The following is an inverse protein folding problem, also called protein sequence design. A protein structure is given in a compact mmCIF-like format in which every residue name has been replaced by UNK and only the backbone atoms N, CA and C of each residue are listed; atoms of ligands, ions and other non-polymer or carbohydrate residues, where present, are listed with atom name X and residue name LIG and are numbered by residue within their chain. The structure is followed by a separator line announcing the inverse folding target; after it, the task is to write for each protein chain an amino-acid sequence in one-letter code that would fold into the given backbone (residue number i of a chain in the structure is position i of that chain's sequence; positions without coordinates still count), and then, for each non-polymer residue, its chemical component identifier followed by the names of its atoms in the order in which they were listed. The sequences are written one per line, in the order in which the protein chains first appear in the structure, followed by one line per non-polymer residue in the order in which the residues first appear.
data_IF_396750237624
#
_entry.id   IF_396750237624
#
_cell.length_a   1.000
_cell.length_b   1.000
_cell.length_c   1.000
_cell.angle_alpha   90.00
_cell.angle_beta   90.00
_cell.angle_gamma   90.00
#
_symmetry.space_group_name_H-M   'P 1'
#
loop_
_entity.id
_entity.type
_entity.pdbx_description
1 polymer ?
#
# COMPACT_ATOMS: atom_id res chain seq x y z
N UNK A 1 21.88 14.95 -8.23
CA UNK A 1 20.69 14.80 -7.87
C UNK A 1 20.48 14.92 -8.33
N UNK A 2 19.70 14.61 -8.44
CA UNK A 2 18.65 14.34 -9.10
C UNK A 2 17.83 13.48 -8.15
N UNK A 3 18.27 12.11 -8.32
CA UNK A 3 17.59 11.43 -7.47
C UNK A 3 17.28 11.52 -6.02
N UNK A 4 18.26 12.69 -5.50
CA UNK A 4 17.87 12.88 -4.30
C UNK A 4 16.53 13.09 -3.67
N UNK A 5 15.62 13.66 -4.40
CA UNK A 5 14.40 13.93 -4.03
C UNK A 5 13.50 12.84 -4.15
N UNK A 6 13.57 11.71 -4.83
CA UNK A 6 13.47 10.02 -5.28
C UNK A 6 12.91 9.69 -3.98
N UNK A 7 11.32 9.30 -3.95
CA UNK A 7 11.04 8.56 -2.86
C UNK A 7 9.94 7.30 -3.20
N UNK A 8 9.91 6.35 -2.60
CA UNK A 8 9.79 5.37 -2.84
C UNK A 8 8.76 4.34 -1.88
N UNK A 9 7.43 3.93 -2.21
CA UNK A 9 6.59 3.31 -1.26
C UNK A 9 6.01 2.16 -1.72
N UNK A 10 6.05 1.28 -1.15
CA UNK A 10 5.22 -0.33 -1.56
C UNK A 10 4.29 -0.29 -0.65
N UNK A 11 2.82 -0.55 -1.46
CA UNK A 11 1.61 -1.21 0.07
C UNK A 11 1.65 -3.35 -0.24
N UNK A 12 1.31 -3.48 0.65
CA UNK A 12 1.38 -4.47 0.54
C UNK A 12 0.51 -5.48 1.65
N UNK A 13 -0.52 -6.24 0.94
CA UNK A 13 -1.78 -7.58 1.59
C UNK A 13 -1.16 -8.37 0.91
N UNK A 14 -2.24 -9.21 1.84
CA UNK A 14 -2.24 -11.17 1.27
C UNK A 14 -2.54 -11.16 0.06
N UNK A 15 -3.43 -10.69 -0.85
CA UNK A 15 -3.48 -10.97 -2.23
C UNK A 15 -3.45 -9.61 -3.11
N UNK A 16 -3.29 -8.75 -2.68
CA UNK A 16 -2.88 -7.36 -3.43
C UNK A 16 -4.09 -7.11 -4.30
N UNK A 17 -5.38 -7.52 -4.18
CA UNK A 17 -6.59 -6.79 -4.90
C UNK A 17 -7.17 -6.13 -4.09
N UNK A 18 -7.25 -5.96 -2.58
CA UNK A 18 -8.24 -5.59 -2.18
C UNK A 18 -7.49 -3.92 -1.05
N UNK A 19 -7.23 -4.47 -0.09
CA UNK A 19 -6.43 -3.13 0.50
C UNK A 19 -5.54 -2.35 0.01
N UNK A 20 -4.49 -3.23 -0.70
CA UNK A 20 -3.03 -2.64 -1.04
C UNK A 20 -3.36 -1.66 -2.15
N UNK A 21 -4.48 -2.27 -3.29
CA UNK A 21 -4.64 -1.66 -4.40
C UNK A 21 -5.51 -0.24 -4.03
N UNK A 22 -6.17 -0.04 -2.79
CA UNK A 22 -6.72 1.14 -2.31
C UNK A 22 -5.99 2.20 -1.53
N UNK A 23 -4.97 1.31 -0.99
CA UNK A 23 -3.95 2.44 -0.07
C UNK A 23 -2.93 3.34 -1.34
N UNK A 24 -2.31 2.12 -2.62
CA UNK A 24 -1.78 2.70 -3.84
C UNK A 24 -2.84 3.95 -4.26
N UNK A 25 -3.79 3.78 -4.76
CA UNK A 25 -4.85 4.29 -5.37
C UNK A 25 -4.87 5.53 -4.53
N UNK A 26 -5.19 5.78 -3.11
CA UNK A 26 -5.27 6.99 -2.48
C UNK A 26 -3.82 7.65 -2.27
N UNK A 27 -3.25 6.84 -2.20
CA UNK A 27 -1.71 7.80 -1.93
C UNK A 27 -0.89 9.04 -3.53
N UNK A 28 -1.45 7.79 -4.18
CA UNK A 28 -1.42 9.04 -5.52
C UNK A 28 -2.13 9.66 -6.28
N UNK A 29 -3.20 9.68 -5.63
CA UNK A 29 -3.98 11.12 -5.84
C UNK A 29 -3.88 12.04 -4.84
N UNK A 30 -3.42 11.48 -3.39
CA UNK A 30 -3.31 12.69 -2.72
C UNK A 30 -1.56 13.48 -2.60
N UNK A 31 -0.50 12.42 -3.74
CA UNK A 31 1.15 13.41 -3.77
C UNK A 31 0.51 13.97 -5.31
N UNK A 32 -0.37 13.49 -6.32
CA UNK A 32 -0.96 14.47 -7.55
C UNK A 32 -1.20 15.38 -7.18
N UNK A 33 -2.37 15.77 -6.08
CA UNK A 33 -2.88 16.68 -5.72
C UNK A 33 -2.13 17.56 -4.98
N UNK A 34 -1.22 17.37 -4.40
CA UNK A 34 -0.17 18.10 -3.69
C UNK A 34 1.09 18.49 -4.46
N UNK A 35 1.68 17.83 -5.83
CA UNK A 35 1.54 18.35 -6.67
C UNK A 35 3.40 17.58 -6.40
N UNK A 36 3.48 16.65 -5.79
CA UNK A 36 4.51 16.15 -5.42
C UNK A 36 4.65 14.46 -6.19
N UNK A 37 3.88 13.60 -6.65
CA UNK A 37 3.78 12.63 -7.45
C UNK A 37 4.91 12.38 -8.28
N UNK A 38 5.48 13.44 -9.16
CA UNK A 38 7.31 13.10 -9.92
C UNK A 38 8.17 12.63 -9.08
N UNK A 39 8.14 13.09 -7.60
CA UNK A 39 8.77 12.30 -7.00
C UNK A 39 8.96 11.23 -6.25
N UNK A 40 7.66 10.53 -6.37
CA UNK A 40 7.53 9.09 -5.57
C UNK A 40 7.54 8.17 -6.93
N UNK A 41 8.28 7.13 -6.18
CA UNK A 41 7.64 5.46 -6.80
C UNK A 41 6.75 4.85 -6.29
N UNK A 42 5.56 4.71 -6.83
CA UNK A 42 4.14 4.16 -5.79
C UNK A 42 4.26 2.65 -6.46
N UNK A 43 3.47 1.76 -5.73
CA UNK A 43 3.31 0.38 -6.17
C UNK A 43 2.89 0.05 -5.07
N UNK A 44 1.94 -1.40 -5.59
CA UNK A 44 1.70 -2.39 -4.65
C UNK A 44 1.87 -3.71 -4.84
N UNK A 45 1.76 -4.84 -4.20
CA UNK A 45 1.83 -6.13 -4.21
C UNK A 45 1.05 -7.07 -3.05
N UNK A 46 1.75 -8.07 -3.40
CA UNK A 46 0.99 -9.27 -2.35
C UNK A 46 1.84 -9.96 -1.79
N UNK A 47 1.67 -10.69 -0.74
CA UNK A 47 2.39 -11.31 0.06
C UNK A 47 2.31 -13.09 -0.91
N UNK A 48 1.20 -12.80 -1.24
CA UNK A 48 0.98 -14.17 -1.73
C UNK A 48 0.85 -14.43 -3.31
N UNK A 49 0.76 -15.73 -4.06
CA UNK A 49 0.96 -15.78 -5.84
C UNK A 49 -0.72 -15.98 -6.01
N UNK A 50 -1.38 -16.37 -5.16
CA UNK A 50 -2.90 -16.02 -5.86
C UNK A 50 -3.65 -15.40 -7.09
N UNK A 51 -3.34 -14.07 -7.00
CA UNK A 51 -4.31 -13.12 -7.83
C UNK A 51 -3.37 -12.40 -9.02
N UNK A 52 -2.20 -12.88 -9.05
CA UNK A 52 -1.46 -12.40 -9.97
C UNK A 52 -2.06 -11.75 -11.35
N UNK A 53 -2.02 -10.74 -11.49
CA UNK A 53 -2.71 -10.60 -12.73
C UNK A 53 -4.19 -9.83 -13.12
N UNK A 54 -4.55 -10.29 -11.95
CA UNK A 54 -5.71 -9.62 -11.50
C UNK A 54 -6.41 -8.65 -11.42
N UNK A 55 -7.67 -8.01 -11.79
CA UNK A 55 -7.85 -6.79 -11.38
C UNK A 55 -7.78 -6.19 -9.86
N UNK A 56 -7.87 -5.38 -9.20
CA UNK A 56 -8.81 -5.79 -7.87
C UNK A 56 -10.08 -5.71 -7.94
N UNK A 57 -10.58 -5.58 -6.65
CA UNK A 57 -11.62 -6.07 -6.24
C UNK A 57 -12.55 -5.27 -6.39
N UNK A 58 -13.93 -5.84 -7.22
CA UNK A 58 -15.22 -4.94 -7.96
C UNK A 58 -15.45 -4.10 -7.21
N UNK A 59 -15.53 -4.58 -5.91
CA UNK A 59 -16.16 -3.61 -4.57
C UNK A 59 -15.32 -2.55 -4.15
N UNK A 60 -14.00 -2.98 -4.24
CA UNK A 60 -13.21 -1.85 -3.98
C UNK A 60 -12.74 -0.49 -4.94
N UNK A 61 -12.84 -1.32 -6.57
CA UNK A 61 -12.87 -0.12 -7.35
C UNK A 61 -14.68 0.49 -7.63
N UNK A 62 -15.50 0.27 -7.32
CA UNK A 62 -16.70 0.89 -6.78
C UNK A 62 -16.14 1.55 -5.37
N UNK A 63 -15.83 1.41 -4.24
CA UNK A 63 -15.59 2.20 -3.22
C UNK A 63 -14.42 3.32 -3.75
N UNK A 64 -13.52 3.19 -4.65
CA UNK A 64 -12.50 4.48 -5.24
C UNK A 64 -13.53 5.35 -5.66
N UNK A 65 -14.17 4.90 -6.70
CA UNK A 65 -14.97 5.48 -8.06
C UNK A 65 -15.73 6.62 -7.03
N UNK A 66 -16.82 6.07 -5.89
CA UNK A 66 -17.33 6.98 -5.26
C UNK A 66 -16.50 8.19 -4.17
N UNK A 67 -15.09 7.96 -4.43
CA UNK A 67 -14.46 9.22 -4.19
C UNK A 67 -13.25 9.79 -5.10
N UNK A 68 -13.92 9.61 -6.44
CA UNK A 68 -13.02 10.29 -7.42
C UNK A 68 -11.84 9.84 -7.60
N UNK A 69 -11.53 8.77 -7.32
CA UNK A 69 -10.03 7.84 -7.65
C UNK A 69 -10.28 6.87 -8.39
N UNK A 70 -9.15 6.86 -9.70
CA UNK A 70 -9.24 5.41 -10.16
C UNK A 70 -7.66 4.51 -10.05
N UNK A 71 -7.83 3.60 -10.73
CA UNK A 71 -6.49 2.69 -10.34
C UNK A 71 -6.57 1.72 -12.02
N UNK A 72 -5.71 1.59 -12.53
CA UNK A 72 -5.29 0.33 -13.21
C UNK A 72 -4.40 -0.99 -13.30
N UNK A 73 -4.25 -0.54 -11.69
CA UNK A 73 -3.40 -1.99 -10.60
C UNK A 73 -3.86 -3.08 -11.47
N UNK A 74 -2.92 -4.21 -11.73
CA UNK A 74 -2.92 -5.31 -11.88
C UNK A 74 -2.30 -5.71 -10.73
N UNK A 75 -2.51 -7.12 -10.02
CA UNK A 75 -1.98 -8.17 -8.68
C UNK A 75 -0.40 -8.31 -9.09
N UNK A 76 0.43 -8.64 -8.56
CA UNK A 76 1.62 -8.92 -8.31
C UNK A 76 2.12 -9.53 -7.25
N UNK A 77 2.99 -10.20 -7.37
CA UNK A 77 3.10 -10.66 -6.00
C UNK A 77 4.62 -9.83 -5.59
N UNK A 78 5.12 -9.53 -4.33
CA UNK A 78 6.49 -8.99 -3.58
C UNK A 78 7.53 -9.75 -4.56
N UNK A 79 8.81 -8.80 -4.54
CA UNK A 79 9.82 -9.76 -5.15
C UNK A 79 11.09 -9.93 -4.17
N UNK A 80 12.15 -10.21 -4.00
CA UNK A 80 13.60 -9.84 -3.44
C UNK A 80 14.01 -8.67 -3.20
N UNK A 81 14.06 -8.32 -4.93
CA UNK A 81 14.58 -7.29 -5.45
C UNK A 81 13.74 -5.95 -5.06
N UNK A 82 12.15 -5.97 -4.44
CA UNK A 82 11.47 -5.01 -3.92
C UNK A 82 12.11 -4.38 -2.34
N UNK A 83 12.55 -4.92 -1.42
CA UNK A 83 13.61 -4.57 -0.28
C UNK A 83 14.56 -4.48 -0.81
N UNK A 84 15.32 -3.83 -1.70
CA UNK A 84 16.19 -2.99 -2.24
C UNK A 84 16.21 -1.60 -2.97
N UNK A 85 14.67 -1.67 -3.16
CA UNK A 85 14.65 -0.81 -4.12
C UNK A 85 13.21 -0.02 -3.70
N UNK A 86 12.36 -0.28 -2.78
CA UNK A 86 11.66 0.67 -2.35
C UNK A 86 11.80 0.90 -0.72
N UNK A 87 12.00 2.23 -0.55
CA UNK A 87 12.33 2.46 1.00
C UNK A 87 11.85 2.71 1.41
N UNK A 88 10.13 2.04 1.51
CA UNK A 88 9.20 1.94 2.23
C UNK A 88 8.32 1.12 1.95
N UNK A 89 8.02 -0.19 2.98
CA UNK A 89 7.14 -1.07 2.50
C UNK A 89 5.95 -1.34 3.82
N UNK A 90 5.09 -1.03 3.16
CA UNK A 90 3.97 -0.75 4.87
C UNK A 90 2.88 -1.61 4.29
N UNK A 91 2.30 -2.60 4.91
CA UNK A 91 1.66 -3.62 5.23
C UNK A 91 0.24 -3.53 5.86
N UNK A 92 -0.92 -4.20 6.01
CA UNK A 92 -2.46 -4.09 6.41
C UNK A 92 -1.94 -4.42 7.63
N UNK A 93 -1.26 -5.88 8.23
CA UNK A 93 -1.63 -6.07 9.39
C UNK A 93 -0.63 -7.37 9.30
N UNK A 94 -0.40 -7.67 11.08
CA UNK A 94 0.53 -8.72 11.36
C UNK A 94 0.88 -9.75 10.60
N UNK A 95 -0.09 -10.38 9.46
CA UNK A 95 0.07 -11.09 9.26
C UNK A 95 1.12 -11.50 7.71
N UNK A 96 0.78 -9.63 6.88
CA UNK A 96 1.49 -9.40 6.47
C UNK A 96 2.89 -9.25 6.73
N UNK A 97 2.94 -8.19 8.19
CA UNK A 97 4.41 -8.08 8.14
C UNK A 97 5.34 -9.23 8.69
N UNK A 98 4.76 -10.09 9.15
CA UNK A 98 5.62 -11.59 9.63
C UNK A 98 6.07 -11.98 8.08
N UNK A 99 4.89 -12.19 7.52
CA UNK A 99 5.54 -13.16 5.80
C UNK A 99 6.48 -12.04 5.19
N UNK A 100 6.26 -10.60 5.15
CA UNK A 100 7.41 -10.07 4.67
C UNK A 100 8.87 -10.03 5.27
N UNK A 101 8.92 -9.82 6.65
CA UNK A 101 10.17 -9.94 7.20
C UNK A 101 10.75 -11.14 6.80
N UNK A 102 9.86 -12.41 6.96
CA UNK A 102 10.40 -13.83 6.58
C UNK A 102 11.55 -13.87 5.14
N UNK A 103 10.22 -13.04 4.21
CA UNK A 103 11.16 -12.96 2.52
C UNK A 103 12.77 -11.84 2.68
N UNK A 104 12.47 -11.37 3.56
CA UNK A 104 13.31 -9.56 3.72
C UNK A 104 14.71 -10.99 4.08
N UNK A 105 14.38 -11.83 5.01
CA UNK A 105 15.76 -12.56 5.64
C UNK A 105 16.74 -13.13 5.02
N UNK A 106 16.06 -13.32 3.82
CA UNK A 106 16.84 -13.98 2.32
C UNK A 106 17.92 -12.86 1.81
N UNK A 107 17.65 -11.52 2.09
CA UNK A 107 18.01 -10.35 1.26
C UNK A 107 18.83 -10.04 1.90
N UNK A 108 20.19 -9.96 1.86
CA UNK A 108 21.29 -9.34 2.38
C UNK A 108 21.31 -7.44 2.09
N UNK A 109 21.31 -7.15 3.52
CA UNK A 109 21.46 -5.74 3.37
C UNK A 109 20.61 -4.81 2.91
N UNK A 110 18.95 -5.46 3.11
CA UNK A 110 17.89 -4.55 2.03
C UNK A 110 17.80 -3.62 2.81
N UNK A 111 17.41 -2.37 2.20
CA UNK A 111 17.60 -1.04 2.71
C UNK A 111 15.88 -0.48 3.31
N UNK A 112 14.87 -1.04 2.63
CA UNK A 112 13.34 -1.00 3.22
C UNK A 112 12.96 -1.19 4.52
N UNK A 113 12.14 -0.24 4.95
CA UNK A 113 11.72 -0.08 6.17
C UNK A 113 10.21 -0.49 6.21
N UNK A 114 10.38 -1.68 7.06
CA UNK A 114 8.75 -2.87 6.84
C UNK A 114 8.22 -2.47 8.08
N UNK A 115 6.98 -1.47 7.89
CA UNK A 115 6.31 -1.04 9.15
C UNK A 115 4.86 -1.52 8.34
N UNK A 116 3.77 -1.08 9.29
CA UNK A 116 2.77 -1.63 9.42
C UNK A 116 1.98 0.36 8.82
N UNK A 117 1.06 0.02 7.93
CA UNK A 117 0.49 1.32 7.12
C UNK A 117 -0.21 2.16 8.27
N UNK A 118 -1.03 1.26 9.20
CA UNK A 118 -1.78 1.29 10.51
C UNK A 118 -0.94 2.64 11.46
N UNK A 119 0.64 1.96 11.31
CA UNK A 119 1.42 2.91 12.32
C UNK A 119 0.91 4.44 12.82
N UNK A 120 0.60 4.79 11.14
CA UNK A 120 0.58 6.25 10.76
C UNK A 120 -0.59 6.96 10.90
N UNK A 121 -1.36 6.21 12.01
CA UNK A 121 -2.79 6.66 11.77
C UNK A 121 -3.24 7.15 13.01
N UNK A 122 -3.47 8.58 12.93
CA UNK A 122 -3.67 9.59 13.88
C UNK A 122 -4.57 8.91 14.96
N UNK A 123 -5.51 8.37 14.48
CA UNK A 123 -6.33 7.71 15.36
C UNK A 123 -5.78 5.76 16.24
N UNK A 124 -4.77 5.87 15.65
CA UNK A 124 -3.90 4.51 16.15
C UNK A 124 -4.72 3.37 16.02
N UNK A 125 -5.24 3.32 14.83
CA UNK A 125 -5.99 1.67 14.35
C UNK A 125 -4.83 1.58 13.75
N UNK A 126 -4.23 0.24 13.98
CA UNK A 126 -2.54 -0.26 13.70
C UNK A 126 -3.38 -1.34 12.69
N UNK A 127 -4.33 -2.19 12.76
CA UNK A 127 -5.01 -2.53 11.54
C UNK A 127 -5.48 -2.36 11.04
N UNK A 128 -5.39 -2.64 9.52
CA UNK A 128 -6.53 -2.47 8.50
C UNK A 128 -7.20 -4.07 7.99
N UNK A 129 -7.83 -4.00 8.67
CA UNK A 129 -8.68 -5.49 8.23
C UNK A 129 -9.13 -5.91 6.67
N UNK A 130 -8.64 -6.84 6.38
CA UNK A 130 -9.04 -7.52 5.39
C UNK A 130 -10.67 -7.57 4.88
N UNK A 131 -11.49 -6.85 4.05
CA UNK A 131 -12.84 -6.99 3.68
C UNK A 131 -13.31 -7.91 3.12
N UNK A 132 -12.20 -8.72 2.25
CA UNK A 132 -12.84 -10.00 1.65
C UNK A 132 -14.33 -10.41 1.62
N UNK A 133 -13.68 -10.66 2.83
CA UNK A 133 -15.50 -11.68 2.90
C UNK A 133 -16.29 -10.78 4.00
N UNK A 134 -16.32 -9.48 3.93
CA UNK A 134 -17.16 -8.85 4.55
C UNK A 134 -18.00 -7.76 3.71
N UNK A 135 -18.24 -6.59 3.89
CA UNK A 135 -19.65 -6.21 3.44
C UNK A 135 -18.65 -4.60 2.44
N UNK A 136 -19.65 -4.24 1.62
CA UNK A 136 -19.41 -2.86 0.84
C UNK A 136 -18.96 -1.80 1.90
N UNK A 137 -19.48 -1.42 3.34
CA UNK A 137 -19.10 -0.94 4.31
C UNK A 137 -17.78 -1.49 4.78
N UNK A 138 -17.26 -2.52 4.54
CA UNK A 138 -16.01 -2.92 5.28
C UNK A 138 -14.71 -2.45 4.18
N UNK A 139 -14.83 -2.20 3.17
CA UNK A 139 -14.70 -1.44 2.16
C UNK A 139 -14.15 0.26 1.96
N UNK A 140 -15.07 0.84 2.35
CA UNK A 140 -15.39 2.08 3.15
C UNK A 140 -14.13 2.07 3.90
N UNK A 141 -14.49 1.29 4.84
CA UNK A 141 -13.74 1.49 6.13
C UNK A 141 -12.31 1.37 5.84
N UNK A 142 -11.55 0.40 5.01
CA UNK A 142 -10.52 0.38 4.86
C UNK A 142 -9.70 1.77 3.95
N UNK A 143 -10.74 2.63 2.88
CA UNK A 143 -10.20 3.49 2.23
C UNK A 143 -10.27 4.59 3.03
N UNK A 144 -11.21 4.57 4.18
CA UNK A 144 -10.86 5.95 5.51
C UNK A 144 -9.95 5.74 6.31
N UNK A 145 -9.22 4.64 6.61
CA UNK A 145 -7.96 4.44 7.11
C UNK A 145 -7.25 4.68 6.22
N UNK A 146 -7.15 3.81 5.04
CA UNK A 146 -5.66 4.38 3.92
C UNK A 146 -5.65 5.80 4.08
N UNK A 147 -7.10 6.71 3.60
CA UNK A 147 -6.83 8.00 3.69
C UNK A 147 -6.02 9.05 4.87
N UNK A 148 -6.25 8.23 5.54
CA UNK A 148 -5.77 8.59 7.47
C UNK A 148 -4.30 8.33 7.42
N UNK A 149 -3.86 7.33 7.39
CA UNK A 149 -2.98 6.69 7.00
C UNK A 149 -1.96 7.40 6.02
N UNK A 150 -2.29 7.51 4.76
CA UNK A 150 -1.92 7.81 3.27
C UNK A 150 -1.05 9.56 4.13
N UNK A 151 -2.10 10.22 4.51
CA UNK A 151 -2.19 11.50 5.11
C UNK A 151 -0.95 11.71 5.71
N UNK A 152 -0.75 11.12 7.13
CA UNK A 152 0.07 11.13 7.91
C UNK A 152 1.17 10.89 6.75
N UNK A 153 1.59 9.91 6.41
CA UNK A 153 2.94 9.35 5.80
C UNK A 153 3.65 10.02 4.97
N UNK A 154 2.55 10.82 3.98
CA UNK A 154 3.13 11.60 3.07
C UNK A 154 3.40 13.13 3.77
N UNK A 155 2.94 13.75 5.16
CA UNK A 155 3.34 14.43 5.35
C UNK A 155 4.52 13.92 6.35
N UNK A 156 4.63 12.78 7.38
CA UNK A 156 6.03 12.93 7.60
C UNK A 156 7.38 12.28 6.73
N UNK A 157 6.63 12.64 5.70
CA UNK A 157 7.81 12.11 4.19
C UNK A 157 7.90 13.60 3.23
N UNK A 158 7.46 14.58 4.13
CA UNK A 158 7.25 15.94 2.73
C UNK A 158 8.73 16.98 3.05
#
# INVERSE_FOLDING_TARGET
MASTGTKSVLFVCLGNICRSPIAEAVFRKMATDSGVVDKWVIDSGATSDWNIGSSPDSRGLACLRKHDVETSHRARQVTKEDFMSFEYILCMDESNLSDLKRKANSVKNYRAKIELLGSYDPQKQLIIRDPYYGSDEDFEKVYEQCVRCCKAFLEANS
#
